data_IF_642410051581
#
_entry.id   IF_642410051581
#
_cell.length_a   1.000
_cell.length_b   1.000
_cell.length_c   1.000
_cell.angle_alpha   90.00
_cell.angle_beta   90.00
_cell.angle_gamma   90.00
#
_symmetry.space_group_name_H-M   'P 1'
#
loop_
_entity.id
_entity.type
_entity.pdbx_description
1 polymer ?
#
# COMPACT_ATOMS: atom_id res chain seq x y z
N UNK A 1 19.43 -14.90 -3.87
CA UNK A 1 18.73 -13.18 -4.57
C UNK A 1 17.73 -13.22 -5.28
N UNK A 2 16.46 -12.84 -5.47
CA UNK A 2 14.90 -12.43 -6.02
C UNK A 2 15.18 -11.84 -7.08
N UNK A 3 14.56 -11.99 -8.23
CA UNK A 3 14.62 -11.38 -9.30
C UNK A 3 12.83 -11.17 -9.91
N UNK A 4 12.06 -11.09 -10.39
CA UNK A 4 11.02 -11.38 -11.36
C UNK A 4 11.45 -11.45 -12.84
N UNK A 5 10.60 -12.30 -13.35
CA UNK A 5 11.42 -12.84 -15.07
C UNK A 5 11.29 -11.75 -15.72
N UNK A 6 10.38 -10.73 -15.89
CA UNK A 6 10.54 -9.27 -16.98
C UNK A 6 12.00 -8.71 -16.30
N UNK A 7 12.52 -8.76 -15.23
CA UNK A 7 13.71 -7.51 -15.30
C UNK A 7 15.45 -8.56 -15.61
N UNK A 8 15.91 -7.82 -16.84
CA UNK A 8 17.13 -8.84 -17.61
C UNK A 8 18.28 -8.38 -17.05
N UNK A 9 18.53 -8.22 -15.84
CA UNK A 9 20.04 -7.92 -14.90
C UNK A 9 19.37 -6.96 -13.83
N UNK A 10 20.04 -7.26 -12.56
CA UNK A 10 20.16 -6.80 -11.44
C UNK A 10 21.20 -5.76 -11.33
N UNK A 11 20.67 -4.04 -11.69
CA UNK A 11 21.40 -2.97 -11.69
C UNK A 11 21.32 -1.96 -11.18
N UNK A 12 21.71 -1.32 -10.37
CA UNK A 12 21.10 0.17 -9.59
C UNK A 12 20.11 0.81 -10.13
N UNK A 13 19.16 0.39 -10.70
CA UNK A 13 18.07 1.02 -11.30
C UNK A 13 16.81 1.26 -10.75
N UNK A 14 15.90 1.98 -10.62
CA UNK A 14 14.61 1.99 -10.39
C UNK A 14 13.75 1.07 -11.41
N UNK A 15 13.67 0.33 -11.79
CA UNK A 15 12.56 0.02 -13.01
C UNK A 15 11.79 -0.54 -13.50
N UNK A 16 11.48 -1.13 -12.31
CA UNK A 16 10.05 -1.82 -11.89
C UNK A 16 9.16 -1.22 -10.44
N UNK A 17 10.35 -0.33 -9.47
CA UNK A 17 9.34 0.16 -8.54
C UNK A 17 9.00 -1.09 -7.64
N UNK A 18 9.62 -1.85 -6.76
CA UNK A 18 8.95 -2.82 -6.10
C UNK A 18 8.55 -1.95 -4.47
N UNK A 19 7.43 -2.05 -4.40
CA UNK A 19 6.47 -1.17 -3.07
C UNK A 19 6.14 -1.68 -2.19
N UNK A 20 6.50 -3.51 -1.74
CA UNK A 20 6.17 -4.19 -0.74
C UNK A 20 6.35 -5.33 -0.93
N UNK A 21 6.66 -6.31 -0.04
CA UNK A 21 6.38 -8.00 0.37
C UNK A 21 5.27 -7.94 1.22
N UNK A 22 5.03 -8.94 0.90
CA UNK A 22 4.08 -10.20 1.77
C UNK A 22 4.56 -11.44 1.97
N UNK A 23 4.47 -11.71 3.36
CA UNK A 23 5.46 -13.14 4.20
C UNK A 23 4.05 -14.09 3.75
N UNK A 24 3.86 -15.06 3.99
CA UNK A 24 2.93 -16.14 4.37
C UNK A 24 3.35 -17.08 5.03
N UNK A 25 3.50 -17.57 6.23
CA UNK A 25 3.93 -18.72 7.32
C UNK A 25 5.55 -17.99 7.59
N UNK A 26 5.89 -16.92 7.50
CA UNK A 26 7.47 -16.12 7.61
C UNK A 26 8.05 -16.82 5.84
N UNK A 27 7.54 -16.73 5.17
CA UNK A 27 7.87 -16.87 3.66
C UNK A 27 7.53 -15.80 2.98
N UNK A 28 8.44 -15.60 1.88
CA UNK A 28 8.26 -14.99 0.72
C UNK A 28 6.73 -15.32 0.03
N UNK A 29 5.57 -14.57 -0.11
CA UNK A 29 4.85 -15.19 -1.08
C UNK A 29 4.40 -14.15 -1.82
N UNK A 30 4.19 -12.68 -1.56
CA UNK A 30 4.02 -11.90 -2.89
C UNK A 30 4.49 -10.77 -2.93
N UNK A 31 4.74 -9.97 -4.04
CA UNK A 31 5.56 -8.51 -4.17
C UNK A 31 4.09 -7.82 -4.72
N UNK A 32 4.47 -6.57 -4.54
CA UNK A 32 3.86 -5.30 -5.51
C UNK A 32 4.99 -4.82 -5.90
N UNK A 33 4.35 -4.25 -7.29
CA UNK A 33 5.41 -3.11 -8.26
C UNK A 33 4.67 -2.56 -8.78
N UNK A 34 5.02 -1.38 -9.18
CA UNK A 34 4.16 0.13 -9.72
C UNK A 34 4.12 -0.27 -11.23
N UNK A 35 5.19 -0.90 -11.86
CA UNK A 35 5.01 -1.64 -13.48
C UNK A 35 5.84 -2.74 -13.14
N UNK A 36 5.80 -3.71 -14.39
CA UNK A 36 6.29 -4.75 -14.82
C UNK A 36 7.26 -4.06 -16.15
N UNK A 37 8.35 -3.25 -15.43
CA UNK A 37 9.31 -2.65 -16.51
C UNK A 37 10.30 -3.08 -16.22
N UNK A 38 11.48 -2.98 -17.61
CA UNK A 38 12.77 -3.25 -17.31
C UNK A 38 13.15 -2.08 -17.94
N UNK A 39 13.27 -0.91 -17.74
CA UNK A 39 13.49 0.31 -18.25
C UNK A 39 13.86 1.03 -16.83
N UNK A 40 14.46 2.03 -16.78
CA UNK A 40 14.70 2.88 -15.37
C UNK A 40 13.77 3.86 -15.43
N UNK A 41 13.43 3.78 -14.05
CA UNK A 41 11.87 4.36 -14.08
C UNK A 41 11.03 4.53 -15.44
N UNK A 42 10.68 3.32 -15.86
CA UNK A 42 9.38 3.01 -16.73
C UNK A 42 8.40 2.96 -16.14
N UNK A 43 8.48 3.03 -14.76
CA UNK A 43 6.91 2.64 -13.74
C UNK A 43 6.35 4.25 -14.05
N UNK A 44 6.78 5.14 -14.19
CA UNK A 44 6.46 6.54 -14.01
C UNK A 44 5.66 7.12 -14.87
N UNK A 45 5.54 6.32 -15.91
CA UNK A 45 4.63 6.80 -16.89
C UNK A 45 3.24 5.80 -16.92
N UNK A 46 3.23 4.81 -15.99
CA UNK A 46 2.29 4.17 -15.76
C UNK A 46 1.98 3.48 -14.31
N UNK A 47 1.62 5.16 -13.76
CA UNK A 47 1.32 5.12 -12.49
C UNK A 47 -0.31 4.85 -12.35
N UNK A 48 -0.84 4.95 -13.04
CA UNK A 48 -2.65 4.69 -12.98
C UNK A 48 -3.40 3.17 -13.31
N UNK A 49 -2.79 2.25 -14.06
CA UNK A 49 -2.68 0.95 -14.05
C UNK A 49 -1.62 0.23 -14.05
N UNK A 50 -0.34 0.47 -14.25
CA UNK A 50 0.25 -0.61 -14.28
C UNK A 50 0.89 -1.22 -13.27
N UNK A 51 0.39 -1.53 -11.89
CA UNK A 51 0.64 -1.89 -10.88
C UNK A 51 0.24 -2.80 -10.86
N UNK A 52 1.03 -4.12 -9.97
CA UNK A 52 1.02 -5.48 -10.38
C UNK A 52 0.78 -6.32 -8.52
N UNK A 53 0.81 -7.54 -9.08
CA UNK A 53 1.10 -8.17 -7.17
C UNK A 53 1.70 -9.45 -8.53
N UNK A 54 3.22 -9.73 -7.73
CA UNK A 54 3.88 -10.55 -8.34
C UNK A 54 3.87 -12.18 -7.24
N UNK A 55 3.48 -13.54 -7.79
CA UNK A 55 4.01 -14.97 -6.66
C UNK A 55 5.12 -14.25 -7.02
N UNK A 56 5.61 -14.88 -5.82
CA UNK A 56 7.42 -14.74 -5.45
C UNK A 56 8.21 -16.45 -5.78
N UNK A 57 7.15 -16.96 -5.84
CA UNK A 57 7.60 -18.58 -6.23
C UNK A 57 8.01 -18.63 -7.89
N UNK A 58 6.63 -18.23 -8.25
CA UNK A 58 6.92 -18.71 -9.65
C UNK A 58 7.24 -17.56 -10.48
N UNK A 59 7.22 -16.12 -10.14
CA UNK A 59 7.24 -15.22 -10.95
C UNK A 59 6.51 -14.65 -11.45
N UNK A 60 5.00 -15.26 -11.62
CA UNK A 60 4.01 -14.43 -12.50
C UNK A 60 3.07 -13.24 -11.57
N UNK A 61 2.69 -12.86 -11.99
CA UNK A 61 2.13 -11.53 -12.41
C UNK A 61 0.51 -12.07 -12.35
N UNK A 62 -0.09 -11.99 -10.85
CA UNK A 62 -1.18 -12.71 -10.64
C UNK A 62 -2.62 -11.93 -11.05
N UNK A 63 -2.44 -10.84 -10.66
CA UNK A 63 -3.27 -9.35 -10.63
C UNK A 63 -2.27 -8.06 -11.23
N UNK A 64 -3.02 -7.39 -12.26
CA UNK A 64 -2.70 -6.15 -12.80
C UNK A 64 -3.79 -4.58 -12.73
N UNK A 65 -3.48 -3.91 -13.61
CA UNK A 65 -4.64 -2.54 -13.44
C UNK A 65 -4.38 -1.99 -11.83
N UNK A 66 -3.26 -2.27 -11.24
CA UNK A 66 -3.45 -1.44 -9.92
C UNK A 66 -3.16 0.20 -9.77
N UNK A 67 -3.32 0.97 -9.47
CA UNK A 67 -2.67 2.25 -9.34
C UNK A 67 -1.93 2.35 -8.28
N UNK A 68 -0.52 2.20 -7.97
CA UNK A 68 0.85 2.80 -7.23
C UNK A 68 0.59 1.53 -5.82
N UNK A 69 0.27 0.29 -6.45
CA UNK A 69 0.01 -0.72 -5.44
C UNK A 69 1.06 -0.93 -3.89
N UNK A 70 0.80 -0.87 -2.82
CA UNK A 70 1.57 -0.81 -1.89
C UNK A 70 1.46 -1.51 -0.64
N UNK A 71 2.40 -2.01 0.31
CA UNK A 71 2.15 -2.32 1.78
C UNK A 71 1.65 -3.61 1.26
N UNK A 72 1.74 -4.98 0.88
CA UNK A 72 0.84 -6.31 0.61
C UNK A 72 1.22 -7.37 1.93
N UNK A 73 -0.03 -7.42 2.53
CA UNK A 73 0.32 -8.55 3.42
C UNK A 73 -0.96 -10.00 3.35
N UNK A 74 -0.40 -10.95 3.76
CA UNK A 74 -0.91 -12.01 3.82
C UNK A 74 -1.73 -11.83 4.89
N UNK A 75 -3.03 -12.35 5.45
CA UNK A 75 -3.99 -12.25 6.59
C UNK A 75 -4.85 -12.54 6.49
N UNK A 76 -6.00 -14.03 7.58
CA UNK A 76 -6.99 -14.21 7.68
C UNK A 76 -7.34 -14.79 5.69
N UNK A 77 -6.32 -16.10 5.04
CA UNK A 77 -6.14 -16.23 4.10
C UNK A 77 -6.50 -15.15 2.83
N UNK A 78 -6.12 -13.98 2.98
CA UNK A 78 -6.79 -12.77 1.78
C UNK A 78 -5.25 -12.29 1.90
N UNK A 79 -5.13 -11.85 0.41
CA UNK A 79 -3.87 -10.75 0.16
C UNK A 79 -4.23 -9.06 0.60
N UNK A 80 -3.95 -8.90 1.37
CA UNK A 80 -4.50 -7.55 1.53
C UNK A 80 -3.59 -6.51 1.05
N UNK A 81 -3.83 -5.31 0.79
CA UNK A 81 -2.61 -4.65 0.39
C UNK A 81 -3.61 -2.66 0.10
N UNK A 82 -2.34 -1.85 0.00
CA UNK A 82 -2.53 -0.77 -0.80
C UNK A 82 -3.24 -0.63 -2.28
N UNK A 83 -4.00 0.17 -2.91
CA UNK A 83 -4.28 0.71 -4.10
C UNK A 83 -4.04 1.89 -4.45
N UNK A 84 -2.91 2.16 -3.76
CA UNK A 84 -2.19 3.92 -2.81
C UNK A 84 -2.88 5.17 -3.55
N UNK A 85 -2.60 4.87 -5.35
CA UNK A 85 -2.58 5.61 -6.02
C UNK A 85 -4.23 6.08 -6.43
N UNK A 86 -5.15 5.35 -5.69
CA UNK A 86 -7.19 5.71 -5.63
C UNK A 86 -7.09 6.12 -3.89
N UNK A 87 -6.24 5.70 -3.35
CA UNK A 87 -6.50 6.34 -1.63
C UNK A 87 -7.54 4.78 -0.84
N UNK A 88 -7.35 3.68 -1.92
CA UNK A 88 -8.39 2.79 -1.08
C UNK A 88 -7.03 1.51 -0.81
N UNK A 89 -7.99 0.82 0.77
CA UNK A 89 -7.31 -0.04 0.58
C UNK A 89 -8.10 -1.21 0.60
N UNK A 90 -7.96 -2.51 0.61
CA UNK A 90 -8.75 -3.78 -0.08
C UNK A 90 -7.70 -5.14 -0.16
N UNK A 91 -8.64 -6.10 -1.06
CA UNK A 91 -7.74 -7.90 -0.91
C UNK A 91 -7.68 -7.72 -2.37
N UNK A 92 -6.64 -8.97 -3.01
CA UNK A 92 -6.79 -9.74 -4.08
C UNK A 92 -8.04 -10.24 -4.02
N UNK A 93 -9.09 -10.33 -4.94
CA UNK A 93 -9.65 -11.94 -5.46
C UNK A 93 -9.13 -12.39 -6.41
N UNK A 94 -8.68 -13.81 -5.94
CA UNK A 94 -7.51 -14.14 -7.32
C UNK A 94 -9.04 -14.92 -8.15
N UNK A 95 -9.62 -15.26 -8.11
CA UNK A 95 -10.73 -15.78 -8.68
C UNK A 95 -10.90 -15.05 -9.83
N UNK A 96 -11.49 -13.93 -9.90
CA UNK A 96 -12.17 -12.49 -10.32
C UNK A 96 -10.51 -11.87 -11.32
N UNK A 97 -9.54 -11.85 -10.24
CA UNK A 97 -7.98 -11.75 -10.52
C UNK A 97 -8.76 -10.09 -10.26
N UNK A 98 -9.45 -9.42 -9.33
CA UNK A 98 -9.54 -7.76 -9.26
C UNK A 98 -9.27 -7.50 -8.14
N UNK A 99 -8.75 -6.47 -7.78
CA UNK A 99 -8.52 -5.73 -6.59
C UNK A 99 -9.89 -5.30 -5.55
N UNK A 100 -10.40 -5.88 -4.95
CA UNK A 100 -11.34 -5.41 -4.30
C UNK A 100 -11.22 -4.53 -2.73
N UNK A 101 -11.79 -3.05 -3.59
CA UNK A 101 -11.89 -1.90 -2.72
C UNK A 101 -12.81 -2.16 -1.03
N UNK A 102 -12.26 -2.04 0.26
CA UNK A 102 -12.88 -2.31 1.30
C UNK A 102 -13.09 -0.62 1.77
N UNK A 103 -12.32 -0.05 2.02
CA UNK A 103 -11.76 1.55 2.53
C UNK A 103 -11.43 2.29 1.94
N UNK A 104 -12.19 3.68 1.73
CA UNK A 104 -11.09 4.72 1.26
C UNK A 104 -10.92 5.14 2.41
N UNK A 105 -9.41 5.65 2.52
CA UNK A 105 -8.73 6.94 3.37
C UNK A 105 -8.28 8.04 2.79
N UNK A 106 -8.50 8.71 3.31
CA UNK A 106 -7.78 10.28 2.76
C UNK A 106 -6.37 10.79 3.37
N UNK A 107 -5.67 9.84 2.67
CA UNK A 107 -3.68 10.31 2.92
C UNK A 107 -3.52 8.99 1.81
N UNK A 108 -2.35 9.78 1.53
CA UNK A 108 -1.36 8.44 1.23
C UNK A 108 -1.18 7.57 2.04
N UNK A 109 -1.70 6.26 1.33
CA UNK A 109 -2.00 4.97 2.17
C UNK A 109 0.09 4.35 1.97
N UNK A 110 0.74 4.09 3.21
CA UNK A 110 1.43 3.38 3.41
C UNK A 110 1.66 2.39 4.08
N UNK A 111 2.36 2.43 5.34
CA UNK A 111 1.83 1.29 6.48
C UNK A 111 0.80 0.83 6.62
N UNK A 112 0.85 -0.68 6.48
CA UNK A 112 -0.05 -1.29 7.06
C UNK A 112 0.18 -2.85 7.82
N UNK A 113 -0.58 -2.87 9.00
CA UNK A 113 -0.54 -3.74 9.97
C UNK A 113 -2.10 -4.52 10.33
N UNK A 114 -2.26 -5.88 11.08
CA UNK A 114 -3.46 -6.29 11.55
C UNK A 114 -3.55 -6.35 12.93
N UNK A 115 -4.66 -6.47 13.26
CA UNK A 115 -4.66 -7.07 14.88
C UNK A 115 -6.05 -7.69 15.01
N UNK A 116 -6.42 -8.85 14.72
CA UNK A 116 -7.97 -9.30 15.04
C UNK A 116 -8.44 -9.48 13.40
N UNK A 117 -9.88 -8.42 13.92
CA UNK A 117 -10.58 -8.04 12.62
C UNK A 117 -10.20 -6.56 12.28
N UNK A 118 -9.24 -5.90 12.73
CA UNK A 118 -8.93 -4.66 12.64
C UNK A 118 -7.57 -4.56 11.37
N UNK A 119 -7.47 -3.65 10.26
CA UNK A 119 -6.61 -3.35 9.73
C UNK A 119 -6.13 -1.61 10.29
N UNK A 120 -4.76 -1.66 10.61
CA UNK A 120 -4.13 -0.55 10.82
C UNK A 120 -3.44 -0.11 9.61
N UNK A 121 -3.40 1.05 9.58
CA UNK A 121 -2.74 1.82 8.04
C UNK A 121 -2.17 3.22 8.44
N UNK A 122 -1.32 3.60 7.99
CA UNK A 122 -0.20 4.63 7.84
C UNK A 122 -0.64 5.46 6.64
N UNK A 123 -1.36 6.70 7.25
CA UNK A 123 -1.28 8.03 6.13
C UNK A 123 -0.54 8.87 6.24
N UNK A 124 -0.01 9.20 4.83
CA UNK A 124 0.66 10.60 4.84
C UNK A 124 -0.02 11.68 4.00
N UNK A 125 0.82 12.71 4.21
CA UNK A 125 -0.07 13.63 3.01
C UNK A 125 1.68 13.65 1.50
N UNK A 126 0.63 14.18 1.12
CA UNK A 126 1.48 14.63 -0.02
C UNK A 126 2.52 15.01 0.09
N UNK A 127 4.10 14.87 -0.71
CA UNK A 127 5.07 16.09 -0.17
C UNK A 127 4.83 16.76 -1.06
N UNK A 128 4.07 16.88 -2.77
CA UNK A 128 4.01 17.76 -3.45
C UNK A 128 3.01 17.71 -4.25
N UNK A 129 2.29 18.31 -4.83
CA UNK A 129 0.97 18.73 -5.69
C UNK A 129 1.33 17.02 -7.27
N UNK A 130 2.87 17.64 -7.63
CA UNK A 130 3.22 16.54 -9.35
C UNK A 130 3.47 14.98 -8.29
N UNK A 131 3.60 14.62 -6.87
CA UNK A 131 3.28 13.58 -6.61
C UNK A 131 1.96 12.81 -7.03
N UNK A 132 1.19 13.46 -6.30
CA UNK A 132 -0.19 13.16 -7.25
C UNK A 132 -1.38 13.26 -7.87
N UNK A 133 -0.77 14.44 -8.90
CA UNK A 133 -0.94 14.87 -10.60
C UNK A 133 -1.42 14.05 -11.20
N UNK A 134 -2.63 13.51 -11.37
CA UNK A 134 -3.44 12.89 -12.32
C UNK A 134 -3.84 11.25 -11.36
N UNK A 135 -3.40 11.20 -10.64
CA UNK A 135 -3.81 10.65 -9.53
C UNK A 135 -5.70 10.13 -9.18
N UNK A 136 -6.26 8.90 -9.20
CA UNK A 136 -7.57 8.85 -8.98
C UNK A 136 -7.92 9.30 -7.65
N UNK A 137 -7.14 9.40 -6.61
CA UNK A 137 -6.74 9.89 -5.36
C UNK A 137 -7.32 10.88 -5.30
N UNK A 138 -7.12 12.04 -6.38
CA UNK A 138 -7.49 13.63 -6.01
C UNK A 138 -8.85 13.89 -6.25
N UNK A 139 -9.13 13.10 -7.48
CA UNK A 139 -10.58 12.80 -7.63
C UNK A 139 -11.21 12.50 -6.82
N UNK A 140 -11.15 11.14 -5.93
CA UNK A 140 -11.80 10.45 -4.79
C UNK A 140 -11.70 11.31 -4.05
N UNK A 141 -10.95 12.24 -3.46
CA UNK A 141 -11.05 13.23 -2.33
C UNK A 141 -12.15 14.23 -2.43
N UNK A 142 -12.01 14.62 -3.65
CA UNK A 142 -12.79 15.94 -3.94
C UNK A 142 -14.51 15.28 -3.87
N UNK A 143 -15.02 14.01 -4.77
CA UNK A 143 -15.72 13.52 -4.71
C UNK A 143 -16.76 13.15 -2.87
N UNK A 144 -15.66 13.18 -2.52
CA UNK A 144 -15.66 12.59 -0.87
C UNK A 144 -16.15 14.12 0.03
N UNK A 145 -15.57 14.65 -0.03
CA UNK A 145 -15.46 15.96 0.25
C UNK A 145 -13.80 16.08 1.62
N UNK A 146 -12.96 15.03 1.41
CA UNK A 146 -12.17 15.31 2.04
C UNK A 146 -10.67 15.99 1.51
N UNK A 147 -10.36 16.17 2.70
CA UNK A 147 -8.99 16.96 2.69
C UNK A 147 -7.98 15.64 2.92
N UNK A 148 -6.61 15.73 2.04
CA UNK A 148 -5.69 14.67 2.57
C UNK A 148 -4.90 14.23 4.17
N UNK A 149 -4.87 13.83 4.78
CA UNK A 149 -4.39 14.07 6.05
C UNK A 149 -3.05 12.67 6.39
N UNK A 150 -2.63 13.32 7.42
CA UNK A 150 -1.39 12.51 7.94
C UNK A 150 -2.11 11.99 9.09
N UNK A 151 -1.22 10.81 9.21
CA UNK A 151 -1.30 9.67 10.96
C UNK A 151 -1.70 8.41 10.54
N UNK A 152 -2.76 7.86 11.57
CA UNK A 152 -3.14 6.60 11.60
C UNK A 152 -4.70 6.02 11.46
N UNK A 153 -5.11 5.19 10.28
CA UNK A 153 -6.57 4.53 10.61
C UNK A 153 -6.93 3.32 10.71
N UNK A 154 -7.83 3.23 11.52
CA UNK A 154 -8.14 1.53 12.02
C UNK A 154 -9.70 1.34 11.56
N UNK A 155 -9.18 -0.14 10.37
CA UNK A 155 -10.35 -0.26 9.61
C UNK A 155 -10.95 -2.30 10.16
N UNK A 156 -12.43 -1.87 10.38
CA UNK A 156 -12.81 -3.23 11.06
C UNK A 156 -13.00 -4.04 9.48
N UNK A 157 -12.41 -5.00 9.38
CA UNK A 157 -12.64 -5.88 7.92
C UNK A 157 -13.47 -6.49 7.54
N UNK A 158 -14.59 -6.51 8.49
CA UNK A 158 -15.94 -6.93 8.88
C UNK A 158 -17.13 -6.02 7.64
N UNK A 159 -16.90 -4.74 8.50
CA UNK A 159 -17.86 -3.76 7.82
C UNK A 159 -17.03 -2.96 6.75
N UNK A 160 -15.96 -2.83 6.78
CA UNK A 160 -14.86 -1.86 6.38
C UNK A 160 -15.48 -0.54 6.65
N UNK A 161 -15.91 -0.50 7.95
CA UNK A 161 -15.62 1.27 8.43
C UNK A 161 -14.14 1.58 8.83
N UNK A 162 -14.04 2.74 9.06
CA UNK A 162 -13.02 3.66 9.83
C UNK A 162 -13.62 3.55 11.62
N UNK A 163 -12.94 2.29 12.73
CA UNK A 163 -13.63 2.08 13.86
C UNK A 163 -12.69 3.26 14.52
N UNK A 164 -11.34 3.48 14.14
CA UNK A 164 -10.49 4.41 15.04
C UNK A 164 -9.64 5.46 14.20
N UNK A 165 -8.95 6.54 14.40
CA UNK A 165 -8.10 7.19 13.76
C UNK A 165 -7.45 7.90 14.86
N UNK A 166 -6.03 8.50 14.76
CA UNK A 166 -4.83 8.98 15.00
C UNK A 166 -4.96 10.70 14.43
N UNK A 167 -4.91 11.50 14.47
CA UNK A 167 -4.67 12.62 13.43
C UNK A 167 -3.30 13.06 14.06
N UNK A 168 -2.04 13.57 12.82
CA UNK A 168 -0.49 13.93 12.85
C UNK A 168 -0.74 15.53 12.61
N UNK A 169 -0.88 16.40 13.27
CA UNK A 169 -0.79 17.92 12.67
C UNK A 169 0.66 18.87 13.11
N UNK A 170 0.53 19.38 12.44
CA UNK A 170 1.67 20.53 12.81
C UNK A 170 2.91 19.76 11.82
N UNK A 171 4.45 19.24 12.46
CA UNK A 171 5.42 19.41 11.34
C UNK A 171 5.19 17.21 10.68
N UNK A 172 4.34 16.71 11.48
CA UNK A 172 4.32 15.66 10.86
C UNK A 172 3.14 15.10 9.68
N UNK A 173 4.24 14.71 8.49
CA UNK A 173 3.83 14.69 7.54
C UNK A 173 3.80 13.45 7.01
N UNK A 174 4.47 12.37 7.32
CA UNK A 174 4.46 11.01 7.11
C UNK A 174 4.62 10.14 8.37
N UNK A 175 3.58 9.05 7.67
CA UNK A 175 3.22 7.89 8.60
C UNK A 175 3.87 6.33 7.66
N UNK A 176 5.05 6.56 7.22
CA UNK A 176 5.78 5.01 6.31
C UNK A 176 5.39 4.25 6.73
N UNK A 177 5.28 3.48 8.27
CA UNK A 177 5.05 2.31 8.91
C UNK A 177 4.15 2.50 9.97
N UNK A 178 3.60 1.06 10.13
CA UNK A 178 2.89 0.73 11.63
C UNK A 178 3.26 -0.51 11.58
N UNK A 179 3.25 -0.76 12.86
CA UNK A 179 2.90 -2.18 13.50
C UNK A 179 2.37 -2.21 14.89
N UNK A 180 1.76 -3.71 15.26
CA UNK A 180 1.05 -3.89 16.22
C UNK A 180 2.01 -4.92 17.16
N UNK A 181 1.91 -3.80 18.29
CA UNK A 181 2.74 -4.11 19.41
C UNK A 181 1.39 -5.25 20.45
N UNK A 182 1.45 -6.29 20.36
CA UNK A 182 0.05 -6.95 21.42
C UNK A 182 1.33 -7.17 22.93
N UNK A 183 -0.09 -6.62 23.36
CA UNK A 183 0.01 -6.60 25.43
C UNK A 183 0.72 -5.52 25.55
N UNK A 184 1.43 -4.62 24.89
CA UNK A 184 2.33 -3.13 25.37
C UNK A 184 1.14 -2.47 25.51
N UNK A 185 1.00 -1.73 27.08
CA UNK A 185 0.21 -1.24 27.69
C UNK A 185 0.70 0.69 27.76
N UNK A 186 1.97 0.55 27.90
CA UNK A 186 2.90 2.00 28.06
C UNK A 186 3.48 2.25 26.78
N UNK A 187 3.07 2.88 26.38
CA UNK A 187 3.95 3.42 24.83
C UNK A 187 4.87 4.59 24.76
N UNK A 188 6.05 4.85 24.68
CA UNK A 188 6.93 5.93 24.64
C UNK A 188 6.95 6.47 23.63
N UNK A 189 6.88 7.77 22.81
CA UNK A 189 7.44 8.55 22.27
C UNK A 189 8.94 8.75 22.37
N UNK A 190 9.82 8.23 21.31
CA UNK A 190 10.81 8.76 21.32
C UNK A 190 11.05 9.16 19.88
N UNK A 191 11.96 10.39 20.32
CA UNK A 191 12.52 11.39 19.02
C UNK A 191 13.80 10.93 18.89
N UNK A 192 14.18 10.70 17.42
CA UNK A 192 15.80 10.68 17.08
C UNK A 192 16.18 12.47 16.18
N UNK A 193 16.55 12.76 17.24
CA UNK A 193 17.38 13.93 16.78
C UNK A 193 18.36 14.07 15.48
#
# INVERSE_FOLDING_TARGET
MWRPPFISKLVPEDRCHLSGLALRDGAAAYVTAYAPTDVAFGYRSRRLDGGCVIDVVTGKVVIDGLCMPQSPRVYQDKLWLHNAGTGYFGFVDFDRRVFEPIAFCPGILEGLAFWGHHAVMGLSLPRSPEQIAGLPFVKNLAEKGAAARCGVQVVDLRSGEVSHWIRLEGDFREVRGVAVLAGIKKPLVVTVG
#
